data_IF_464756752905
#
_entry.id   IF_464756752905
#
_cell.length_a   1.000
_cell.length_b   1.000
_cell.length_c   1.000
_cell.angle_alpha   90.00
_cell.angle_beta   90.00
_cell.angle_gamma   90.00
#
_symmetry.space_group_name_H-M   'P 1'
#
loop_
_entity.id
_entity.type
_entity.pdbx_description
1 polymer ?
#
# COMPACT_ATOMS: atom_id res chain seq x y z
N UNK A 1 10.09 22.55 12.09
CA UNK A 1 8.67 21.42 12.33
C UNK A 1 8.66 21.33 13.47
N UNK A 2 6.98 21.56 13.71
CA UNK A 2 6.32 21.16 15.05
C UNK A 2 5.50 20.41 15.32
N UNK A 3 5.78 19.64 16.09
CA UNK A 3 5.93 18.36 16.82
C UNK A 3 4.13 18.55 17.24
N UNK A 4 3.01 18.02 16.78
CA UNK A 4 1.79 17.92 17.24
C UNK A 4 1.83 16.49 18.39
N UNK A 5 0.89 16.53 19.02
CA UNK A 5 0.96 15.11 20.20
C UNK A 5 -0.82 15.26 20.46
N UNK A 6 -0.84 13.92 20.47
CA UNK A 6 -2.81 14.13 20.73
C UNK A 6 -2.86 12.35 20.29
N UNK A 7 -4.36 12.19 20.29
CA UNK A 7 -5.37 10.85 20.13
C UNK A 7 -5.98 10.92 18.45
N UNK A 8 -5.00 9.78 17.63
CA UNK A 8 -6.41 9.39 16.70
C UNK A 8 -7.31 9.65 16.66
N UNK A 9 -8.12 9.99 15.74
CA UNK A 9 -9.32 9.92 15.67
C UNK A 9 -10.53 9.31 14.69
N UNK A 10 -9.45 9.38 13.28
CA UNK A 10 -10.15 8.70 11.90
C UNK A 10 -9.29 8.95 10.67
N UNK A 11 -8.93 7.76 10.33
CA UNK A 11 -7.83 7.90 9.25
C UNK A 11 -8.79 7.15 7.68
N UNK A 12 -8.82 7.88 6.64
CA UNK A 12 -9.47 7.34 5.11
C UNK A 12 -8.61 7.73 4.38
N UNK A 13 -8.57 6.72 2.78
CA UNK A 13 -7.81 7.50 1.93
C UNK A 13 -8.69 8.34 0.99
N UNK A 14 -7.50 8.99 0.66
CA UNK A 14 -7.60 10.25 -0.30
C UNK A 14 -6.99 10.03 -1.65
N UNK A 15 -7.00 10.57 -2.74
CA UNK A 15 -5.97 10.81 -3.95
C UNK A 15 -4.55 10.87 -3.59
N UNK A 16 -3.96 10.16 -3.43
CA UNK A 16 -2.06 10.60 -3.29
C UNK A 16 -2.02 9.88 -1.81
N UNK A 17 -2.51 9.79 -0.66
CA UNK A 17 -2.45 9.28 0.25
C UNK A 17 -3.79 9.11 1.21
N UNK A 18 -3.19 9.20 2.79
CA UNK A 18 -4.54 9.52 3.75
C UNK A 18 -4.80 10.72 4.41
N UNK A 19 -6.22 11.13 4.89
CA UNK A 19 -6.24 12.09 5.55
C UNK A 19 -6.16 11.16 7.35
N UNK A 20 -5.74 11.64 8.13
CA UNK A 20 -5.29 11.44 9.59
C UNK A 20 -5.82 12.90 10.21
N UNK A 21 -7.31 12.56 10.87
CA UNK A 21 -7.85 13.38 11.90
C UNK A 21 -6.64 12.85 13.54
N UNK A 22 -6.32 14.12 14.12
CA UNK A 22 -6.32 13.80 15.46
C UNK A 22 -6.78 15.03 16.56
N UNK A 23 -7.50 14.54 17.70
CA UNK A 23 -7.65 15.62 18.98
C UNK A 23 -6.28 16.06 19.41
N UNK A 24 -5.81 17.20 18.86
CA UNK A 24 -4.80 17.40 19.79
C UNK A 24 -4.71 17.35 21.56
N UNK A 25 -3.71 17.13 22.42
CA UNK A 25 -3.64 17.27 23.86
C UNK A 25 -4.69 18.71 24.55
N UNK A 26 -5.04 19.54 23.75
CA UNK A 26 -5.76 20.99 23.82
C UNK A 26 -7.26 20.69 24.09
N UNK A 27 -7.55 19.10 22.80
CA UNK A 27 -8.94 19.07 22.49
C UNK A 27 -9.09 19.55 21.06
N UNK A 28 -8.51 20.35 20.60
CA UNK A 28 -8.45 21.26 19.25
C UNK A 28 -8.38 19.41 18.07
N UNK A 29 -9.20 20.06 17.12
CA UNK A 29 -9.19 18.60 15.80
C UNK A 29 -8.11 19.24 15.02
N UNK A 30 -7.34 18.34 14.48
CA UNK A 30 -5.93 18.66 14.18
C UNK A 30 -6.45 17.49 12.51
N UNK A 31 -6.36 18.09 11.23
CA UNK A 31 -6.37 17.08 9.87
C UNK A 31 -4.82 17.67 9.68
N UNK A 32 -4.31 16.01 9.01
CA UNK A 32 -3.25 15.82 8.74
C UNK A 32 -2.92 15.22 7.44
N UNK A 33 -2.27 15.25 6.49
CA UNK A 33 -1.76 14.79 5.21
C UNK A 33 -0.80 13.81 5.47
N UNK A 34 -0.93 12.44 5.41
CA UNK A 34 0.37 11.29 4.63
C UNK A 34 0.80 10.50 3.93
N UNK A 35 1.03 10.83 2.85
CA UNK A 35 1.62 10.56 1.53
C UNK A 35 1.85 8.90 1.29
N UNK A 36 1.36 8.31 2.19
CA UNK A 36 0.91 6.60 2.33
C UNK A 36 0.78 6.13 1.58
N UNK A 37 2.08 5.34 0.63
CA UNK A 37 1.64 4.35 -0.25
C UNK A 37 1.44 2.97 0.15
N UNK A 38 0.92 2.34 -0.30
CA UNK A 38 0.76 1.09 0.48
C UNK A 38 1.30 0.18 -0.86
N UNK A 39 2.06 -0.26 -0.17
CA UNK A 39 2.37 -1.68 -1.13
C UNK A 39 1.37 -3.69 -0.46
N UNK A 40 1.39 -4.33 -1.30
CA UNK A 40 0.96 -5.72 -1.00
C UNK A 40 2.47 -6.55 -1.77
N UNK A 41 2.59 -8.02 -1.45
CA UNK A 41 3.47 -8.50 -1.73
C UNK A 41 3.28 -9.71 -2.35
N UNK A 42 4.09 -10.27 -3.16
CA UNK A 42 3.36 -11.42 -4.53
C UNK A 42 4.50 -12.14 -4.16
N UNK A 43 4.69 -13.52 -4.16
CA UNK A 43 5.56 -14.58 -4.49
C UNK A 43 5.12 -15.06 -5.90
N UNK A 44 6.34 -14.52 -6.80
CA UNK A 44 6.02 -15.10 -8.00
C UNK A 44 7.13 -16.17 -8.48
N UNK A 45 8.08 -16.81 -7.79
CA UNK A 45 9.10 -18.07 -7.89
C UNK A 45 8.16 -18.48 -8.66
N UNK A 46 9.01 -18.91 -10.17
CA UNK A 46 8.56 -20.12 -10.64
C UNK A 46 7.27 -19.78 -11.88
N UNK A 47 6.80 -18.55 -11.45
CA UNK A 47 5.54 -18.05 -12.34
C UNK A 47 6.27 -16.96 -13.62
N UNK A 48 6.41 -17.37 -14.65
CA UNK A 48 6.01 -16.34 -16.06
C UNK A 48 5.07 -15.64 -15.75
N UNK A 49 5.04 -14.56 -15.15
CA UNK A 49 4.48 -13.45 -15.07
C UNK A 49 4.53 -12.07 -15.47
N UNK A 50 4.18 -11.46 -16.46
CA UNK A 50 4.38 -10.08 -17.19
C UNK A 50 3.90 -9.02 -16.39
N UNK A 51 3.98 -8.68 -15.38
CA UNK A 51 3.45 -7.39 -14.40
C UNK A 51 2.90 -6.51 -15.25
N UNK A 52 3.87 -5.84 -16.09
CA UNK A 52 4.15 -4.65 -17.01
C UNK A 52 2.68 -5.37 -17.95
N UNK A 53 2.52 -5.90 -18.62
CA UNK A 53 1.87 -5.98 -19.64
C UNK A 53 0.46 -6.26 -18.61
N UNK A 54 0.24 -6.80 -17.74
CA UNK A 54 -1.18 -6.82 -16.93
C UNK A 54 -1.68 -5.16 -16.68
N UNK A 55 -0.27 -4.66 -15.92
CA UNK A 55 -0.83 -2.98 -15.18
C UNK A 55 -1.41 -2.33 -16.63
N UNK A 56 -0.82 -2.80 -17.82
CA UNK A 56 -1.04 -2.11 -18.90
C UNK A 56 -2.44 -1.87 -19.23
N UNK A 57 -2.87 -3.82 -19.47
CA UNK A 57 -3.94 -4.16 -20.19
C UNK A 57 -4.71 -3.74 -19.00
N UNK A 58 -4.83 -3.86 -17.70
CA UNK A 58 -6.19 -3.23 -16.91
C UNK A 58 -5.92 -1.89 -16.08
N UNK A 59 -5.18 -1.03 -17.11
CA UNK A 59 -4.66 0.13 -16.77
C UNK A 59 -4.89 0.30 -14.95
N UNK A 60 -3.60 0.02 -14.10
CA UNK A 60 -3.62 -0.48 -12.68
C UNK A 60 -2.39 1.04 -12.75
N UNK A 61 -2.46 1.42 -11.44
CA UNK A 61 -1.89 2.39 -11.06
C UNK A 61 -1.01 1.90 -10.06
N UNK A 62 0.16 1.09 -10.62
CA UNK A 62 1.31 0.23 -9.77
C UNK A 62 2.40 0.36 -10.20
N UNK A 63 3.38 0.01 -9.11
CA UNK A 63 4.89 0.36 -10.12
C UNK A 63 5.17 -1.10 -8.68
N UNK A 64 6.48 -1.79 -9.10
CA UNK A 64 6.98 -2.79 -8.37
C UNK A 64 8.61 -2.76 -8.31
N UNK A 65 8.94 -3.58 -7.04
CA UNK A 65 10.19 -4.16 -7.36
C UNK A 65 10.64 -5.22 -6.58
N UNK A 66 11.42 -5.90 -6.80
CA UNK A 66 11.74 -7.32 -6.38
C UNK A 66 12.72 -6.85 -4.42
N UNK A 67 12.35 -7.59 -3.67
CA UNK A 67 12.66 -7.18 -1.81
C UNK A 67 12.52 -8.66 -1.38
N UNK A 68 13.33 -8.40 -0.17
CA UNK A 68 13.62 -9.38 0.56
C UNK A 68 12.35 -9.13 1.79
N UNK A 69 11.87 -9.89 2.41
CA UNK A 69 10.41 -9.92 3.57
C UNK A 69 10.58 -10.98 4.58
N UNK A 70 10.28 -10.80 5.47
CA UNK A 70 10.08 -11.93 6.61
C UNK A 70 9.06 -12.51 6.04
N UNK A 71 8.73 -13.43 6.44
CA UNK A 71 7.47 -14.57 6.00
C UNK A 71 7.01 -15.24 7.74
N UNK A 72 5.88 -14.42 8.17
CA UNK A 72 5.91 -14.24 9.73
C UNK A 72 5.86 -15.46 10.66
N UNK A 73 4.85 -16.28 9.65
CA UNK A 73 5.35 -17.88 10.27
C UNK A 73 5.91 -18.30 10.71
N UNK A 74 7.31 -18.38 9.79
CA UNK A 74 8.21 -18.92 9.52
C UNK A 74 9.60 -18.37 10.37
N UNK A 75 9.51 -16.97 10.73
CA UNK A 75 10.35 -16.18 10.39
C UNK A 75 11.71 -16.14 9.52
N UNK A 76 11.72 -16.82 8.10
CA UNK A 76 12.52 -16.93 7.37
C UNK A 76 12.15 -15.29 5.98
N UNK A 77 13.58 -15.01 5.61
CA UNK A 77 13.72 -14.28 4.80
C UNK A 77 13.14 -14.81 3.19
N UNK A 78 11.92 -14.07 2.71
CA UNK A 78 11.76 -14.58 1.45
C UNK A 78 11.77 -13.51 0.18
N UNK A 79 12.14 -13.83 -0.99
CA UNK A 79 12.12 -12.94 -2.14
C UNK A 79 10.37 -12.78 -2.30
N UNK A 80 10.34 -11.58 -2.29
CA UNK A 80 8.97 -11.58 -2.91
C UNK A 80 9.05 -9.90 -3.90
N UNK A 81 8.28 -9.98 -4.78
CA UNK A 81 7.53 -8.55 -5.27
C UNK A 81 7.22 -8.05 -4.13
N UNK A 82 7.38 -6.68 -4.15
CA UNK A 82 6.83 -5.78 -4.00
C UNK A 82 5.89 -4.37 -4.69
N UNK A 83 4.62 -4.84 -4.97
CA UNK A 83 3.78 -3.89 -5.60
C UNK A 83 3.26 -2.56 -5.05
N UNK A 84 3.44 -1.49 -5.27
CA UNK A 84 2.95 -0.20 -4.71
C UNK A 84 1.84 0.36 -5.94
N UNK A 85 0.93 0.66 -5.25
CA UNK A 85 -0.05 1.23 -5.81
C UNK A 85 -0.17 2.64 -5.38
N UNK A 86 -0.27 3.73 -6.65
CA UNK A 86 0.34 5.09 -6.57
C UNK A 86 -1.29 5.99 -6.35
N UNK A 87 -2.61 5.06 -6.35
CA UNK A 87 -3.55 5.67 -6.10
C UNK A 87 -4.47 4.62 -5.52
N UNK A 88 -4.38 5.27 -3.70
CA UNK A 88 -5.19 4.48 -3.05
C UNK A 88 -6.13 4.55 -2.89
N UNK A 89 -7.14 4.99 -3.85
CA UNK A 89 -8.79 4.46 -4.11
C UNK A 89 -8.63 3.58 -5.11
N UNK A 90 -7.79 2.88 -5.32
CA UNK A 90 -7.65 1.92 -6.66
C UNK A 90 -6.87 0.55 -5.98
N UNK A 91 -6.61 0.60 -4.71
CA UNK A 91 -5.72 -0.54 -3.93
C UNK A 91 -6.28 -1.90 -4.07
N UNK A 92 -7.95 -1.51 -3.72
CA UNK A 92 -8.99 -3.07 -4.00
C UNK A 92 -8.93 -3.48 -5.40
N UNK A 93 -9.14 -2.44 -6.10
CA UNK A 93 -9.17 -2.84 -7.32
C UNK A 93 -7.70 -3.34 -8.26
N UNK A 94 -7.00 -3.06 -7.92
CA UNK A 94 -5.46 -3.40 -7.90
C UNK A 94 -5.30 -5.10 -7.68
N UNK A 95 -5.37 -5.16 -6.45
CA UNK A 95 -5.76 -6.52 -5.57
C UNK A 95 -6.17 -7.21 -6.33
N UNK A 96 -7.76 -6.87 -6.71
CA UNK A 96 -8.46 -8.14 -6.75
C UNK A 96 -8.68 -8.44 -8.63
N UNK A 97 -7.62 -7.62 -9.44
CA UNK A 97 -7.25 -8.25 -10.60
C UNK A 97 -6.67 -8.42 -10.64
N UNK A 98 -5.30 -8.51 -10.02
CA UNK A 98 -3.92 -9.47 -10.19
C UNK A 98 -4.45 -10.91 -9.02
N UNK A 99 -5.33 -11.00 -8.34
CA UNK A 99 -5.87 -11.84 -7.79
C UNK A 99 -6.54 -13.07 -8.78
N UNK A 100 -6.91 -12.67 -9.80
CA UNK A 100 -7.69 -13.36 -11.00
C UNK A 100 -6.32 -14.34 -11.59
N UNK A 101 -4.88 -13.91 -12.18
CA UNK A 101 -4.29 -14.13 -12.48
C UNK A 101 -3.14 -15.06 -11.57
N UNK A 102 -3.17 -14.76 -10.03
CA UNK A 102 -1.68 -14.65 -9.44
C UNK A 102 -2.70 -15.31 -8.27
N UNK A 103 -1.71 -16.63 -8.41
CA UNK A 103 -1.90 -17.49 -6.57
C UNK A 103 -2.75 -16.36 -5.59
#
# INVERSE_FOLDING_TARGET
MTVTRGWFFDAYPVQNGMRVWMLAEHGDPVMLFDAFEPCFYLRLDGLAIDLAALSSRYSLPMTWTQTQRMELFSGRLQRVTCVTVRDLLQFSRCVRTLARFLP
#
